data_IF_254312661747
#
_entry.id   IF_254312661747
#
_cell.length_a   1.000
_cell.length_b   1.000
_cell.length_c   1.000
_cell.angle_alpha   90.00
_cell.angle_beta   90.00
_cell.angle_gamma   90.00
#
_symmetry.space_group_name_H-M   'P 1'
#
loop_
_entity.id
_entity.type
_entity.pdbx_description
1 polymer ?
#
# COMPACT_ATOMS: atom_id res chain seq x y z
N UNK A 1 8.88 -20.34 9.66
CA UNK A 1 8.95 -19.67 8.55
C UNK A 1 8.54 -18.27 8.78
N UNK A 2 9.37 -16.91 9.08
CA UNK A 2 8.54 -15.97 9.38
C UNK A 2 7.86 -15.41 8.03
N UNK A 3 6.31 -14.79 7.85
CA UNK A 3 5.64 -14.38 7.50
C UNK A 3 6.05 -12.95 6.73
N UNK A 4 6.27 -12.73 5.60
CA UNK A 4 6.53 -11.49 4.80
C UNK A 4 4.88 -10.95 5.29
N UNK A 5 5.88 -9.27 5.73
CA UNK A 5 5.11 -8.47 6.26
C UNK A 5 5.25 -7.19 5.09
N UNK A 6 3.64 -7.09 4.95
CA UNK A 6 3.38 -6.54 3.83
C UNK A 6 2.23 -5.02 4.28
N UNK A 7 2.71 -3.85 3.84
CA UNK A 7 2.22 -2.63 4.43
C UNK A 7 0.99 -2.64 3.20
N UNK A 8 0.19 -1.86 3.72
CA UNK A 8 -0.75 -1.84 2.84
C UNK A 8 -1.35 0.10 3.08
N UNK A 9 -1.15 0.68 2.21
CA UNK A 9 -1.02 2.27 1.51
C UNK A 9 -2.42 2.24 1.18
N UNK A 10 -3.52 3.59 1.35
CA UNK A 10 -4.64 3.41 0.79
C UNK A 10 -5.54 4.93 1.42
N UNK A 11 -6.32 5.42 0.48
CA UNK A 11 -6.75 6.42 0.93
C UNK A 11 -7.43 6.05 1.73
N UNK A 12 -8.17 7.23 2.53
CA UNK A 12 -9.12 6.64 3.51
C UNK A 12 -10.80 6.28 3.09
N UNK A 13 -10.63 7.16 2.05
CA UNK A 13 -11.90 7.10 1.06
C UNK A 13 -12.09 5.36 0.56
N UNK A 14 -10.71 4.79 0.48
CA UNK A 14 -10.85 3.23 -0.22
C UNK A 14 -10.71 2.30 0.92
N UNK A 15 -10.95 2.51 2.26
CA UNK A 15 -11.08 1.59 3.53
C UNK A 15 -11.65 0.25 2.79
N UNK A 16 -12.79 -0.02 2.49
CA UNK A 16 -13.75 -1.12 1.66
C UNK A 16 -12.82 -2.26 1.32
N UNK A 17 -11.52 -1.55 -0.28
CA UNK A 17 -11.04 -1.89 -0.92
C UNK A 17 -9.52 -2.45 0.06
N UNK A 18 -9.28 -2.22 1.02
CA UNK A 18 -8.19 -2.66 2.30
C UNK A 18 -8.79 -4.18 2.74
N UNK A 19 -10.25 -3.97 3.13
CA UNK A 19 -10.83 -4.73 3.97
C UNK A 19 -10.95 -5.89 2.71
N UNK A 20 -11.08 -5.90 1.67
CA UNK A 20 -11.41 -7.10 0.51
C UNK A 20 -9.91 -7.47 0.34
N UNK A 21 -9.24 -6.79 0.38
CA UNK A 21 -7.95 -7.48 0.24
C UNK A 21 -7.11 -8.10 0.83
N UNK A 22 -7.49 -7.83 2.39
CA UNK A 22 -7.16 -8.11 3.83
C UNK A 22 -7.86 -9.70 3.65
N UNK A 23 -8.95 -9.93 3.53
CA UNK A 23 -10.22 -10.98 3.49
C UNK A 23 -9.40 -12.06 2.01
N UNK A 24 -8.75 -11.38 1.47
CA UNK A 24 -8.74 -12.69 0.15
C UNK A 24 -7.31 -12.89 0.38
N UNK A 25 -6.26 -12.32 1.24
CA UNK A 25 -5.00 -12.62 1.71
C UNK A 25 -5.70 -13.69 2.55
N UNK A 26 -6.65 -13.95 3.87
CA UNK A 26 -6.88 -14.93 5.06
C UNK A 26 -7.45 -15.93 3.85
N UNK A 27 -8.37 -15.70 2.93
CA UNK A 27 -8.76 -16.66 2.32
C UNK A 27 -8.60 -17.71 1.75
N UNK A 28 -7.30 -17.28 0.84
CA UNK A 28 -6.29 -18.10 0.52
C UNK A 28 -5.07 -18.80 1.19
N UNK A 29 -5.01 -18.29 2.20
CA UNK A 29 -4.16 -18.81 3.31
C UNK A 29 -2.35 -18.69 3.00
N UNK A 30 -2.69 -16.96 2.94
CA UNK A 30 -0.99 -16.73 2.25
C UNK A 30 0.31 -16.80 3.10
N UNK A 31 1.05 -17.28 2.35
CA UNK A 31 2.11 -16.69 3.36
C UNK A 31 2.70 -15.26 4.15
N UNK A 32 1.74 -14.65 4.26
CA UNK A 32 2.24 -12.89 4.05
C UNK A 32 1.37 -12.82 5.12
N UNK A 33 1.75 -11.33 5.75
CA UNK A 33 0.75 -10.93 6.79
C UNK A 33 0.69 -9.18 6.41
N UNK A 34 -0.61 -8.40 5.96
CA UNK A 34 -0.88 -7.51 5.73
C UNK A 34 -0.77 -6.85 7.18
N UNK A 35 0.34 -5.49 7.13
CA UNK A 35 0.06 -4.60 8.25
C UNK A 35 -1.01 -3.25 7.95
N UNK A 36 -2.18 -3.41 8.75
CA UNK A 36 -2.52 -2.27 8.10
C UNK A 36 -2.19 -1.08 9.51
N UNK A 37 -1.91 -0.14 9.03
CA UNK A 37 -1.52 0.99 9.73
C UNK A 37 -2.55 2.05 9.50
N UNK A 38 -3.42 2.07 8.99
CA UNK A 38 -4.37 2.57 8.83
C UNK A 38 -4.48 3.84 9.21
N UNK A 39 -4.09 3.77 10.44
CA UNK A 39 -4.52 5.01 11.80
C UNK A 39 -3.89 6.28 11.56
N UNK A 40 -4.53 7.33 10.22
CA UNK A 40 -3.62 8.02 9.58
C UNK A 40 -4.68 9.34 10.69
N UNK A 41 -3.63 9.75 11.70
CA UNK A 41 -4.15 10.58 12.57
C UNK A 41 -3.30 11.92 12.73
N UNK A 42 -4.34 12.83 11.78
CA UNK A 42 -3.67 14.27 10.94
C UNK A 42 -3.01 15.15 11.94
N UNK A 43 -4.29 14.24 13.30
CA UNK A 43 -3.92 15.79 14.35
C UNK A 43 -2.94 15.35 15.53
N UNK A 44 -2.03 14.58 15.06
CA UNK A 44 -0.83 13.82 15.78
C UNK A 44 0.33 13.93 14.94
N UNK A 45 1.12 14.96 15.67
CA UNK A 45 2.77 15.88 15.01
C UNK A 45 3.46 15.10 14.66
N UNK A 46 3.73 13.81 15.14
CA UNK A 46 4.28 12.78 14.73
C UNK A 46 4.04 11.53 14.16
N UNK A 47 3.13 12.04 13.63
CA UNK A 47 2.44 10.80 12.71
C UNK A 47 3.00 10.36 11.40
N UNK A 48 4.29 11.34 10.88
CA UNK A 48 4.81 11.35 9.45
C UNK A 48 6.04 10.19 10.13
N UNK A 49 7.06 10.19 11.45
CA UNK A 49 8.04 9.74 11.95
C UNK A 49 7.28 8.41 12.07
N UNK A 50 6.25 8.14 12.74
CA UNK A 50 5.69 7.03 12.99
C UNK A 50 5.47 6.23 12.09
N UNK A 51 4.97 6.85 11.02
CA UNK A 51 4.52 6.46 9.58
C UNK A 51 5.85 5.59 9.34
N UNK A 52 6.78 6.39 8.95
CA UNK A 52 7.83 5.86 8.47
C UNK A 52 8.60 4.99 9.10
N UNK A 53 8.62 4.53 9.92
CA UNK A 53 9.19 3.84 11.23
C UNK A 53 8.39 2.19 11.20
N UNK A 54 7.16 2.43 11.16
CA UNK A 54 6.57 1.51 10.06
C UNK A 54 6.48 0.69 8.91
N UNK A 55 6.36 1.48 7.98
CA UNK A 55 6.95 1.25 6.95
C UNK A 55 8.04 0.76 6.54
N UNK A 56 9.59 0.80 7.15
CA UNK A 56 11.01 0.68 7.55
C UNK A 56 10.52 -0.79 7.96
N UNK A 57 9.90 -1.11 8.93
CA UNK A 57 9.59 -2.81 9.25
C UNK A 57 9.21 -3.58 8.76
N UNK A 58 8.76 -2.78 7.16
CA UNK A 58 7.80 -4.34 6.82
C UNK A 58 8.50 -4.29 5.27
N UNK A 59 8.42 -5.93 4.88
CA UNK A 59 9.22 -6.50 3.74
C UNK A 59 8.90 -5.66 2.45
N UNK A 60 7.51 -5.05 1.95
CA UNK A 60 7.38 -4.52 0.91
C UNK A 60 6.12 -3.91 1.45
N UNK A 61 5.31 -3.05 0.21
CA UNK A 61 4.17 -2.31 0.27
C UNK A 61 3.45 -2.29 -1.04
N UNK A 62 2.55 -2.41 -1.04
CA UNK A 62 1.18 -2.36 -1.80
C UNK A 62 0.59 -1.28 -1.80
N UNK A 63 0.53 -0.45 -2.54
CA UNK A 63 -0.52 0.85 -2.75
C UNK A 63 -1.66 1.07 -3.24
N UNK A 64 -2.90 1.20 -2.87
CA UNK A 64 -4.36 0.94 -3.81
C UNK A 64 -4.62 2.42 -4.37
N UNK A 65 -4.19 2.21 -5.42
CA UNK A 65 -4.62 3.70 -6.15
C UNK A 65 -5.89 3.68 -6.94
N UNK A 66 -6.58 5.09 -6.77
CA UNK A 66 -7.81 5.54 -7.14
C UNK A 66 -8.10 7.39 -7.11
N UNK A 67 -8.79 7.30 -8.06
CA UNK A 67 -9.17 8.94 -7.94
C UNK A 67 -9.23 9.40 -6.49
N UNK A 68 -9.33 9.00 -5.67
CA UNK A 68 -8.73 9.52 -4.47
C UNK A 68 -7.13 9.54 -3.72
N UNK A 69 -6.56 8.68 -4.49
CA UNK A 69 -4.90 8.83 -4.14
C UNK A 69 -4.21 10.51 -4.06
N UNK A 70 -4.60 11.43 -5.14
CA UNK A 70 -4.09 12.39 -5.45
C UNK A 70 -4.26 13.12 -4.43
N UNK A 71 -5.30 13.23 -3.43
CA UNK A 71 -5.65 14.10 -2.49
C UNK A 71 -5.29 13.44 -1.12
N UNK A 72 -4.89 12.14 -0.88
CA UNK A 72 -4.35 11.28 0.22
C UNK A 72 -2.99 11.52 0.75
N UNK A 73 -2.74 12.39 1.47
CA UNK A 73 -1.48 12.64 1.72
C UNK A 73 -0.72 11.74 2.33
N UNK A 74 -1.49 10.74 3.39
CA UNK A 74 -1.01 9.82 3.93
C UNK A 74 -0.69 8.87 2.96
N UNK A 75 -1.55 8.53 2.42
CA UNK A 75 -1.35 7.66 1.18
C UNK A 75 0.05 7.96 0.56
N UNK A 76 0.33 8.94 0.00
CA UNK A 76 1.25 9.49 -0.63
C UNK A 76 2.97 9.60 0.23
N UNK A 77 2.87 10.07 1.82
CA UNK A 77 3.74 9.75 2.08
C UNK A 77 4.13 8.17 2.24
N UNK A 78 2.98 7.40 2.45
CA UNK A 78 3.63 6.30 2.86
C UNK A 78 4.43 5.54 1.77
N UNK A 79 3.99 5.88 0.82
CA UNK A 79 4.74 5.24 -0.53
C UNK A 79 5.80 6.04 -0.69
N UNK A 80 6.27 7.51 -0.52
CA UNK A 80 7.09 7.84 -0.84
C UNK A 80 8.25 7.63 0.67
N UNK A 81 8.04 7.40 1.38
CA UNK A 81 8.89 6.49 2.54
C UNK A 81 9.28 5.25 2.24
N UNK A 82 8.28 4.72 1.20
CA UNK A 82 8.75 3.22 0.71
C UNK A 82 9.88 3.09 -0.22
N UNK A 83 9.96 4.26 -0.85
CA UNK A 83 11.04 4.70 -2.01
C UNK A 83 12.37 5.12 -1.86
N UNK A 84 11.81 6.02 -0.82
CA UNK A 84 13.19 6.29 0.40
C UNK A 84 13.97 5.81 0.67
N UNK A 85 13.13 4.56 1.64
CA UNK A 85 13.73 3.41 2.26
C UNK A 85 14.58 2.34 1.39
N UNK A 86 14.28 2.42 0.36
CA UNK A 86 14.15 1.24 -0.49
C UNK A 86 13.18 -0.05 -0.31
N UNK A 87 12.11 0.07 -0.06
CA UNK A 87 11.08 -1.24 0.29
C UNK A 87 10.54 -1.16 -0.78
N UNK A 88 10.68 -2.80 -1.51
CA UNK A 88 9.79 -2.80 -2.57
C UNK A 88 8.34 -2.30 -2.69
N UNK A 89 7.98 -1.85 -4.00
CA UNK A 89 6.59 -1.24 -4.20
C UNK A 89 5.66 -1.84 -4.77
N UNK A 90 4.78 -1.96 -4.94
CA UNK A 90 3.39 -2.30 -6.13
C UNK A 90 2.12 -1.67 -5.73
N UNK A 91 2.55 -0.79 -6.96
CA UNK A 91 1.05 0.00 -7.51
C UNK A 91 -0.09 -1.27 -7.72
N UNK A 92 -1.17 -0.48 -7.12
CA UNK A 92 -2.38 -1.60 -8.12
C UNK A 92 -3.77 -0.83 -8.02
N UNK A 93 -4.43 -0.70 -9.34
CA UNK A 93 -5.45 0.12 -9.20
C UNK A 93 -6.36 -0.53 -8.61
N UNK A 94 -7.42 0.12 -8.10
CA UNK A 94 -8.36 -0.58 -7.19
C UNK A 94 -10.01 -0.81 -8.09
N UNK A 95 -9.84 -0.05 -9.63
CA UNK A 95 -11.14 -0.18 -10.55
C UNK A 95 -10.55 -0.34 -11.40
N UNK A 96 -11.80 -0.06 -12.67
CA UNK A 96 -11.08 0.57 -13.98
C UNK A 96 -11.21 2.28 -14.36
N UNK A 97 -11.04 2.70 -13.21
CA UNK A 97 -10.72 4.21 -13.10
C UNK A 97 -9.58 4.81 -13.40
N UNK A 98 -9.06 5.53 -14.11
CA UNK A 98 -7.56 5.86 -14.36
C UNK A 98 -7.66 7.29 -14.69
N UNK A 99 -7.86 8.19 -13.20
CA UNK A 99 -7.04 9.55 -13.25
C UNK A 99 -5.68 9.92 -13.39
N UNK A 100 -5.84 10.88 -13.21
CA UNK A 100 -4.98 11.77 -12.99
C UNK A 100 -3.87 11.52 -12.25
N UNK A 101 -2.82 11.67 -11.76
CA UNK A 101 -2.31 10.97 -10.72
C UNK A 101 -1.06 12.31 -10.48
N UNK A 102 -0.37 12.10 -9.31
CA UNK A 102 0.49 13.33 -8.70
C UNK A 102 1.84 12.99 -8.85
N UNK A 103 2.94 13.99 -9.18
CA UNK A 103 4.41 13.35 -9.88
C UNK A 103 5.23 12.49 -9.43
N UNK A 104 4.86 12.05 -8.19
CA UNK A 104 5.41 10.88 -7.44
C UNK A 104 4.83 9.73 -8.16
N UNK A 105 4.01 9.33 -8.68
CA UNK A 105 3.00 8.00 -9.34
C UNK A 105 2.98 8.32 -10.66
N UNK A 106 3.46 9.49 -11.59
CA UNK A 106 3.01 9.34 -12.58
C UNK A 106 3.59 8.41 -13.65
N UNK A 107 5.27 8.22 -13.62
CA UNK A 107 6.09 7.94 -14.13
C UNK A 107 6.03 6.24 -13.85
N UNK A 108 5.63 5.63 -13.00
CA UNK A 108 5.41 4.34 -12.27
C UNK A 108 4.53 3.54 -12.54
N UNK A 109 4.89 2.56 -12.87
CA UNK A 109 4.09 1.05 -13.79
C UNK A 109 2.99 1.00 -12.43
N UNK A 110 1.76 1.11 -12.79
CA UNK A 110 0.29 0.83 -11.56
C UNK A 110 -0.31 -0.38 -12.46
N UNK A 111 0.15 -1.83 -11.48
CA UNK A 111 -0.49 -2.67 -11.80
C UNK A 111 -2.17 -2.60 -12.08
N UNK A 112 -3.08 -3.50 -13.02
CA UNK A 112 -4.28 -3.91 -12.08
C UNK A 112 -4.37 -4.72 -10.81
N UNK A 113 -5.74 -4.78 -10.03
CA UNK A 113 -5.88 -5.48 -8.86
C UNK A 113 -5.67 -7.37 -9.52
N UNK A 114 -4.75 -8.39 -8.98
CA UNK A 114 -5.10 -9.28 -9.60
C UNK A 114 -4.11 -10.03 -8.55
N UNK A 115 -4.89 -11.07 -8.25
CA UNK A 115 -4.08 -11.98 -6.94
C UNK A 115 -2.74 -12.74 -7.43
N UNK A 116 -2.55 -13.11 -8.78
CA UNK A 116 -1.74 -13.35 -9.25
C UNK A 116 -0.27 -12.39 -9.42
N UNK A 117 -0.66 -11.12 -9.78
CA UNK A 117 0.03 -10.29 -9.66
C UNK A 117 0.70 -9.76 -8.00
N UNK A 118 0.16 -10.07 -7.30
CA UNK A 118 0.05 -9.78 -5.89
C UNK A 118 0.98 -10.87 -5.06
N UNK A 119 0.68 -12.51 -5.98
CA UNK A 119 1.88 -13.25 -5.53
C UNK A 119 3.20 -13.40 -6.05
N UNK A 120 2.80 -12.79 -7.42
CA UNK A 120 4.30 -12.72 -7.37
C UNK A 120 5.19 -11.55 -7.11
N UNK A 121 4.75 -10.59 -6.67
CA UNK A 121 5.10 -9.53 -6.22
C UNK A 121 5.43 -9.89 -5.11
N UNK A 122 4.75 -10.52 -3.81
CA UNK A 122 4.84 -10.97 -2.54
C UNK A 122 6.05 -11.83 -2.53
N UNK A 123 5.96 -12.96 -3.39
CA UNK A 123 7.47 -13.75 -3.41
C UNK A 123 8.72 -13.48 -4.21
N UNK A 124 8.94 -12.55 -4.48
CA UNK A 124 10.38 -11.72 -4.68
C UNK A 124 10.55 -11.15 -3.64
N UNK A 125 10.16 -10.47 -2.46
CA UNK A 125 10.34 -9.89 -1.08
C UNK A 125 11.50 -10.69 -0.56
#
# INVERSE_FOLDING_TARGET
MANKRVFIAFAIEDEKYRVFLVGQAKHDNSPFEFIDMSVKQPWDTNWKTNCRARVKGCDGLVALISKNTANADGELWEVECAYEEGIPVMLMWINDERPALPSLLNDKRINIWSWPNLETFIGNL
#
